data_IF_427942486488
#
_entry.id   IF_427942486488
#
_cell.length_a   1.000
_cell.length_b   1.000
_cell.length_c   1.000
_cell.angle_alpha   90.00
_cell.angle_beta   90.00
_cell.angle_gamma   90.00
#
_symmetry.space_group_name_H-M   'P 1'
#
loop_
_entity.id
_entity.type
_entity.pdbx_description
1 polymer ?
#
# COMPACT_ATOMS: atom_id res chain seq x y z
N UNK A 1 -2.05 -17.83 -11.93
CA UNK A 1 -1.07 -18.05 -12.63
C UNK A 1 -0.23 -17.09 -13.84
N UNK A 2 0.80 -16.80 -13.81
CA UNK A 2 0.90 -15.48 -14.97
C UNK A 2 0.90 -16.35 -15.93
N UNK A 3 0.40 -15.77 -17.14
CA UNK A 3 0.46 -16.30 -18.50
C UNK A 3 2.14 -16.09 -19.41
N UNK A 4 3.19 -15.37 -18.96
CA UNK A 4 4.52 -14.97 -19.05
C UNK A 4 5.21 -15.79 -17.99
N UNK A 5 6.29 -16.64 -18.86
CA UNK A 5 7.48 -16.60 -17.66
C UNK A 5 7.99 -15.34 -17.13
N UNK A 6 8.56 -15.49 -16.34
CA UNK A 6 9.40 -14.82 -15.20
C UNK A 6 10.27 -13.31 -16.19
N UNK A 7 11.54 -14.36 -17.15
CA UNK A 7 12.17 -13.86 -17.71
C UNK A 7 11.32 -13.10 -19.11
N UNK A 8 10.77 -13.42 -19.64
CA UNK A 8 10.02 -12.70 -20.73
C UNK A 8 9.14 -11.01 -19.82
N UNK A 9 8.41 -11.83 -19.29
CA UNK A 9 8.19 -10.49 -18.28
C UNK A 9 9.45 -9.66 -17.86
N UNK A 10 10.30 -9.88 -17.75
CA UNK A 10 11.58 -8.82 -17.21
C UNK A 10 12.15 -8.30 -18.70
N UNK A 11 12.45 -8.63 -20.02
CA UNK A 11 12.33 -8.34 -20.55
C UNK A 11 11.61 -7.22 -21.43
N UNK A 12 10.03 -7.67 -21.23
CA UNK A 12 8.76 -6.67 -21.33
C UNK A 12 9.56 -5.31 -20.46
N UNK A 13 9.66 -5.74 -18.99
CA UNK A 13 9.49 -4.30 -18.44
C UNK A 13 10.79 -3.59 -18.59
N UNK A 14 12.17 -4.13 -19.11
CA UNK A 14 13.77 -3.48 -19.27
C UNK A 14 13.10 -2.65 -20.89
N UNK A 15 12.30 -3.73 -21.87
CA UNK A 15 11.75 -2.64 -22.76
C UNK A 15 11.09 -1.36 -22.93
N UNK A 16 10.47 -1.56 -21.73
CA UNK A 16 9.40 -0.21 -21.34
C UNK A 16 10.20 0.35 -20.74
N UNK A 17 11.39 0.71 -20.37
CA UNK A 17 12.18 1.64 -19.81
C UNK A 17 12.63 1.57 -18.30
N UNK A 18 12.37 0.38 -17.79
CA UNK A 18 13.02 -0.35 -16.42
C UNK A 18 14.85 -0.24 -16.85
N UNK A 19 15.24 0.45 -15.31
CA UNK A 19 17.06 -0.23 -15.57
C UNK A 19 17.31 -1.05 -15.21
N UNK A 20 16.45 -1.83 -14.27
CA UNK A 20 16.68 -2.77 -13.20
C UNK A 20 15.29 -3.61 -12.81
N UNK A 21 15.58 -4.57 -12.97
CA UNK A 21 14.48 -5.78 -12.71
C UNK A 21 15.17 -6.85 -11.61
N UNK A 22 14.55 -6.86 -9.88
CA UNK A 22 14.92 -7.96 -9.03
C UNK A 22 13.92 -8.53 -9.18
N UNK A 23 14.32 -9.77 -8.76
CA UNK A 23 13.21 -10.85 -7.90
C UNK A 23 13.44 -11.16 -6.74
N UNK A 24 12.04 -10.92 -6.21
CA UNK A 24 11.54 -10.74 -5.04
C UNK A 24 11.70 -12.89 -4.64
N UNK A 25 12.55 -13.10 -3.15
CA UNK A 25 12.51 -14.26 -3.16
C UNK A 25 11.21 -15.03 -3.02
N UNK A 26 11.09 -16.23 -3.63
CA UNK A 26 9.80 -16.46 -3.28
C UNK A 26 9.12 -16.97 -2.12
N UNK A 27 10.04 -16.76 -0.68
CA UNK A 27 9.55 -16.70 0.53
C UNK A 27 8.89 -15.41 0.75
N UNK A 28 9.15 -14.44 0.19
CA UNK A 28 8.34 -13.36 0.42
C UNK A 28 7.39 -12.98 -0.38
N UNK A 29 7.57 -13.71 -1.84
CA UNK A 29 7.04 -13.21 -2.62
C UNK A 29 4.89 -14.00 -2.95
N UNK A 30 5.30 -15.00 -2.06
CA UNK A 30 4.34 -16.21 -1.61
C UNK A 30 3.47 -15.87 -0.12
N UNK A 31 4.53 -14.76 0.47
CA UNK A 31 3.52 -14.37 1.96
C UNK A 31 2.53 -13.43 2.19
N UNK A 32 2.37 -13.24 3.27
CA UNK A 32 1.59 -12.12 3.61
C UNK A 32 1.78 -10.88 3.02
N UNK A 33 0.59 -9.89 2.93
CA UNK A 33 1.43 -8.60 2.47
C UNK A 33 2.31 -8.28 3.52
N UNK A 34 2.46 -8.84 4.47
CA UNK A 34 3.40 -7.75 5.65
C UNK A 34 4.83 -8.51 5.29
N UNK A 35 4.92 -9.39 4.85
CA UNK A 35 6.21 -10.20 4.98
C UNK A 35 7.17 -9.97 3.31
N UNK A 36 5.39 -10.07 2.49
CA UNK A 36 5.87 -9.54 0.78
C UNK A 36 6.26 -8.26 1.10
N UNK A 37 5.45 -7.36 1.83
CA UNK A 37 6.44 -5.34 2.05
C UNK A 37 7.67 -5.69 2.90
N UNK A 38 7.78 -6.12 3.99
CA UNK A 38 9.16 -6.47 4.42
C UNK A 38 10.11 -6.87 3.64
N UNK A 39 9.92 -7.65 2.85
CA UNK A 39 11.35 -8.54 1.69
C UNK A 39 11.31 -7.69 0.78
N UNK A 40 10.58 -6.70 0.50
CA UNK A 40 10.41 -5.70 -1.17
C UNK A 40 11.41 -4.80 -0.92
N UNK A 41 10.78 -4.01 0.45
CA UNK A 41 11.59 -2.87 1.27
C UNK A 41 13.25 -3.25 1.55
N UNK A 42 13.04 -4.55 2.36
CA UNK A 42 15.18 -4.87 2.86
C UNK A 42 15.40 -5.23 1.34
N UNK A 43 14.97 -5.87 0.00
CA UNK A 43 16.13 -5.68 -0.86
C UNK A 43 16.22 -4.22 -1.83
N UNK A 44 15.06 -3.33 -1.68
CA UNK A 44 15.10 -1.64 -2.17
C UNK A 44 16.51 -0.97 -1.87
N UNK A 45 16.17 -1.53 -0.09
CA UNK A 45 17.27 -0.93 0.81
C UNK A 45 19.07 -1.38 0.87
N UNK A 46 18.74 -2.09 0.56
CA UNK A 46 20.04 -2.97 0.39
C UNK A 46 20.82 -2.62 -1.50
N UNK A 47 19.92 -1.54 -2.03
CA UNK A 47 21.22 -1.46 -2.82
C UNK A 47 21.87 0.08 -2.79
N UNK A 48 21.01 0.25 -1.76
CA UNK A 48 21.81 1.86 -1.15
C UNK A 48 21.11 2.88 -2.34
N UNK A 49 20.77 2.68 -3.64
CA UNK A 49 20.60 3.48 -4.57
C UNK A 49 19.36 4.30 -4.65
N UNK A 50 18.30 3.57 -4.37
CA UNK A 50 16.36 3.88 -4.58
C UNK A 50 16.50 5.15 -3.10
N UNK A 51 15.76 5.92 -4.13
CA UNK A 51 15.27 7.02 -3.63
C UNK A 51 13.51 7.47 -2.78
N UNK A 52 12.79 6.32 -4.15
CA UNK A 52 11.39 6.73 -3.93
C UNK A 52 10.69 5.75 -4.18
N UNK A 53 10.19 4.72 -3.29
CA UNK A 53 8.65 3.74 -4.02
C UNK A 53 7.37 4.49 -4.34
N UNK A 54 7.27 3.57 -5.63
CA UNK A 54 5.96 3.94 -6.14
C UNK A 54 5.36 2.96 -6.08
N UNK A 55 3.50 3.05 -5.43
CA UNK A 55 2.82 1.43 -5.34
C UNK A 55 1.79 1.91 -5.71
N UNK A 56 0.82 1.30 -6.17
CA UNK A 56 -0.89 1.52 -6.59
C UNK A 56 -1.48 1.55 -5.26
N UNK A 57 -2.50 2.30 -5.31
CA UNK A 57 -3.35 2.32 -4.56
C UNK A 57 -4.75 2.92 -4.70
N UNK A 58 -5.93 2.68 -4.05
CA UNK A 58 -7.33 3.09 -4.65
C UNK A 58 -7.72 4.08 -3.42
N UNK A 59 -8.53 4.85 -4.49
CA UNK A 59 -9.65 5.53 -3.58
C UNK A 59 -10.99 5.30 -3.50
N UNK A 60 -11.68 4.98 -2.59
CA UNK A 60 -13.06 5.41 -2.22
C UNK A 60 -13.85 5.48 -3.55
N UNK A 61 -15.16 4.93 -3.83
CA UNK A 61 -16.07 5.12 -4.90
C UNK A 61 -16.46 6.22 -4.82
N UNK A 62 -17.04 6.98 -3.26
CA UNK A 62 -17.79 7.89 -3.37
C UNK A 62 -16.68 9.52 -3.47
N UNK A 63 -15.32 9.13 -3.76
CA UNK A 63 -14.53 10.18 -4.09
C UNK A 63 -14.58 10.44 -5.64
N UNK A 64 -14.94 8.82 -6.40
CA UNK A 64 -14.65 9.08 -7.29
C UNK A 64 -15.62 10.24 -7.95
N UNK A 65 -14.64 11.15 -8.68
CA UNK A 65 -15.68 12.13 -9.66
C UNK A 65 -15.84 11.56 -10.72
N UNK A 66 -17.68 11.75 -11.12
CA UNK A 66 -18.44 11.47 -12.14
C UNK A 66 -17.37 11.88 -13.73
N UNK A 67 -16.37 11.01 -13.96
CA UNK A 67 -15.81 11.16 -15.28
C UNK A 67 -16.86 9.74 -16.23
N UNK A 68 -17.56 10.46 -17.28
CA UNK A 68 -17.84 9.85 -18.01
C UNK A 68 -17.33 8.35 -18.25
N UNK A 69 -18.06 7.43 -18.29
CA UNK A 69 -17.24 6.30 -18.56
C UNK A 69 -16.30 6.63 -20.31
N UNK A 70 -17.55 7.69 -21.35
CA UNK A 70 -17.39 7.37 -22.57
C UNK A 70 -16.12 8.39 -22.58
N UNK A 71 -15.63 9.38 -21.83
CA UNK A 71 -14.54 10.39 -22.01
C UNK A 71 -12.81 9.66 -21.39
N UNK A 72 -13.47 8.09 -20.77
CA UNK A 72 -12.25 7.09 -21.18
C UNK A 72 -11.75 6.57 -22.18
N UNK A 73 -12.03 6.14 -23.82
CA UNK A 73 -12.04 5.53 -24.79
C UNK A 73 -11.60 6.33 -25.70
N UNK A 74 -11.53 7.56 -25.61
CA UNK A 74 -11.36 8.50 -26.71
C UNK A 74 -10.09 9.50 -26.82
N UNK A 75 -9.10 9.43 -25.43
CA UNK A 75 -7.80 10.03 -25.66
C UNK A 75 -6.88 9.38 -25.00
N UNK A 76 -6.90 8.35 -25.75
CA UNK A 76 -5.11 7.42 -25.77
C UNK A 76 -4.02 8.30 -25.94
N UNK A 77 -3.82 8.98 -25.35
CA UNK A 77 -2.52 10.37 -25.42
C UNK A 77 -1.64 9.52 -24.27
N UNK A 78 0.01 9.36 -24.66
CA UNK A 78 0.34 9.27 -23.22
C UNK A 78 0.27 9.60 -22.00
N UNK A 79 -0.26 8.83 -21.28
CA UNK A 79 -0.67 8.65 -19.92
C UNK A 79 0.31 9.93 -19.53
N UNK A 80 0.40 11.44 -19.13
CA UNK A 80 1.23 12.14 -18.22
C UNK A 80 1.38 11.73 -16.82
N UNK A 81 2.40 10.85 -16.43
CA UNK A 81 2.81 11.04 -15.04
C UNK A 81 1.58 11.58 -14.54
N UNK A 82 1.18 10.95 -13.25
CA UNK A 82 0.31 11.60 -12.36
C UNK A 82 1.27 12.02 -11.60
N UNK A 83 0.29 14.22 -11.76
CA UNK A 83 1.33 14.59 -11.48
C UNK A 83 0.69 14.84 -9.55
N UNK A 84 1.44 14.23 -8.85
CA UNK A 84 1.34 14.38 -7.23
C UNK A 84 -0.19 15.39 -6.92
N UNK A 85 -0.69 15.36 -6.35
CA UNK A 85 -2.33 15.84 -6.33
C UNK A 85 -2.96 15.47 -4.74
N UNK A 86 -2.92 16.58 -4.39
CA UNK A 86 -3.62 16.80 -2.62
C UNK A 86 -4.16 15.50 -2.66
N UNK A 87 -5.34 14.56 -3.06
CA UNK A 87 -5.63 13.56 -3.05
C UNK A 87 -4.43 12.28 -2.67
N UNK A 88 -3.38 12.30 -3.61
CA UNK A 88 -2.10 11.34 -2.81
C UNK A 88 -1.19 11.99 -1.91
N UNK A 89 -1.25 12.97 -1.41
CA UNK A 89 -1.23 13.56 -0.06
C UNK A 89 -1.41 12.91 1.08
N UNK A 90 -3.31 13.20 0.87
CA UNK A 90 -4.53 12.90 2.37
C UNK A 90 -4.13 11.03 2.18
N UNK A 91 -3.63 10.30 1.03
CA UNK A 91 -4.17 8.98 0.92
C UNK A 91 -2.39 8.37 1.72
N UNK A 92 -1.90 9.48 1.53
CA UNK A 92 -0.05 8.72 2.28
C UNK A 92 -0.37 9.20 3.26
N UNK A 93 -0.68 10.15 3.98
CA UNK A 93 -0.70 11.10 5.12
C UNK A 93 -1.44 9.63 6.27
N UNK A 94 -2.56 9.14 5.64
CA UNK A 94 -3.52 8.05 6.26
C UNK A 94 -2.70 6.56 6.79
N UNK A 95 -2.11 6.50 5.37
CA UNK A 95 -0.95 4.88 5.71
C UNK A 95 0.10 5.91 6.32
N UNK A 96 0.96 6.70 6.55
CA UNK A 96 2.04 6.99 7.37
C UNK A 96 1.37 7.06 8.82
N UNK A 97 0.22 7.66 9.11
CA UNK A 97 -0.96 7.57 10.62
C UNK A 97 -0.99 5.95 11.06
N UNK A 98 -1.52 5.35 10.04
CA UNK A 98 -1.90 3.95 10.43
C UNK A 98 -0.55 3.34 10.91
N UNK A 99 0.59 2.90 9.92
CA UNK A 99 1.87 2.65 10.09
C UNK A 99 2.41 2.71 11.50
N UNK A 100 2.21 4.13 12.15
CA UNK A 100 2.64 4.57 13.23
C UNK A 100 2.07 3.60 14.26
N UNK A 101 0.32 3.82 13.91
CA UNK A 101 -0.41 2.79 14.99
C UNK A 101 -0.14 1.45 15.14
N UNK A 102 0.02 1.15 14.03
CA UNK A 102 0.77 -0.27 14.18
C UNK A 102 2.33 -0.85 14.38
N UNK A 103 2.92 0.17 14.45
CA UNK A 103 4.28 0.20 15.57
C UNK A 103 4.11 0.17 16.66
N UNK A 104 3.74 1.67 17.01
CA UNK A 104 3.22 2.26 18.36
C UNK A 104 2.45 1.47 19.24
N UNK A 105 1.49 0.54 18.48
CA UNK A 105 0.17 -0.38 19.16
C UNK A 105 -0.07 0.53 20.28
N UNK A 106 -0.78 1.79 20.63
CA UNK A 106 -1.26 3.00 21.44
C UNK A 106 -2.09 1.83 22.48
N UNK A 107 -2.38 2.40 23.69
CA UNK A 107 -2.80 2.01 24.59
C UNK A 107 -4.52 1.90 23.66
N UNK A 108 -5.71 2.58 22.97
CA UNK A 108 -6.65 2.79 22.11
C UNK A 108 -6.79 1.61 21.14
N UNK A 109 -5.69 1.24 20.49
CA UNK A 109 -4.95 0.66 19.41
C UNK A 109 -5.42 -1.28 20.35
N UNK A 110 -4.99 -1.31 21.51
CA UNK A 110 -4.54 -2.19 21.60
C UNK A 110 -5.91 -2.88 22.78
N UNK A 111 -6.98 -1.89 23.04
CA UNK A 111 -7.77 -2.24 23.70
C UNK A 111 -9.46 -2.59 22.88
N UNK A 112 -8.81 -1.85 21.27
CA UNK A 112 -9.56 -2.29 20.68
C UNK A 112 -9.48 -3.63 19.64
N UNK A 113 -8.58 -3.49 20.08
CA UNK A 113 -8.00 -5.15 19.12
C UNK A 113 -8.51 -6.31 20.17
N UNK A 114 -8.38 -5.71 21.65
CA UNK A 114 -8.66 -6.93 22.99
C UNK A 114 -9.85 -7.58 22.73
N UNK A 115 -10.54 -6.03 22.39
CA UNK A 115 -12.02 -6.31 22.26
C UNK A 115 -13.04 -6.89 21.22
N UNK A 116 -12.01 -6.31 19.63
CA UNK A 116 -12.98 -7.45 18.63
C UNK A 116 -12.34 -9.19 18.46
N UNK A 117 -11.19 -9.24 19.51
CA UNK A 117 -10.59 -10.80 19.70
C UNK A 117 -11.50 -11.08 20.66
N UNK A 118 -11.93 -10.61 21.40
CA UNK A 118 -12.96 -10.96 22.39
C UNK A 118 -14.38 -11.78 21.75
N UNK A 119 -14.75 -10.54 20.86
CA UNK A 119 -16.01 -10.13 20.03
C UNK A 119 -15.62 -11.78 18.84
N UNK A 120 -14.74 -12.65 18.93
CA UNK A 120 -14.28 -13.79 18.07
C UNK A 120 -14.22 -13.60 16.31
N UNK A 121 -13.49 -12.43 16.47
CA UNK A 121 -12.69 -11.87 15.32
C UNK A 121 -11.75 -12.65 14.73
N UNK A 122 -11.81 -12.87 13.68
CA UNK A 122 -9.52 -13.58 13.48
C UNK A 122 -8.82 -12.37 13.90
N UNK A 123 -7.58 -12.54 14.15
CA UNK A 123 -6.91 -11.49 14.40
C UNK A 123 -6.72 -10.48 13.07
N UNK A 124 -6.34 -10.71 12.07
CA UNK A 124 -6.39 -9.89 10.56
C UNK A 124 -7.42 -9.13 10.58
N UNK A 125 -8.96 -9.39 10.87
CA UNK A 125 -10.14 -8.67 11.33
C UNK A 125 -9.88 -7.74 11.83
N UNK A 126 -9.80 -8.53 13.80
CA UNK A 126 -9.51 -7.53 14.67
C UNK A 126 -8.81 -6.73 14.73
N UNK A 127 -7.02 -6.83 14.12
CA UNK A 127 -6.14 -5.82 14.11
C UNK A 127 -6.55 -4.64 12.80
N UNK A 128 -7.46 -4.44 11.95
CA UNK A 128 -8.04 -4.15 10.66
C UNK A 128 -8.65 -3.06 12.09
N UNK A 129 -10.23 -3.27 12.43
CA UNK A 129 -11.10 -3.11 13.02
C UNK A 129 -10.64 -2.27 13.90
N UNK A 130 -9.60 -2.32 14.87
CA UNK A 130 -8.55 -1.38 16.00
C UNK A 130 -8.53 -0.56 15.08
N UNK A 131 -7.53 -1.03 14.35
CA UNK A 131 -7.10 0.47 13.21
C UNK A 131 -7.84 1.66 12.65
N UNK A 132 -8.80 0.80 12.19
CA UNK A 132 -10.38 1.55 11.81
C UNK A 132 -10.97 2.75 12.88
N UNK A 133 -11.21 2.20 13.76
CA UNK A 133 -11.38 2.45 15.39
C UNK A 133 -10.45 3.64 15.81
N UNK A 134 -9.13 3.30 15.73
CA UNK A 134 -8.42 4.13 16.39
C UNK A 134 -7.97 5.44 14.99
N UNK A 135 -8.05 5.74 13.91
CA UNK A 135 -8.13 6.14 12.73
C UNK A 135 -9.51 7.31 12.51
N UNK A 136 -10.77 6.74 13.28
CA UNK A 136 -12.34 7.33 13.05
C UNK A 136 -12.56 8.82 13.25
N UNK A 137 -11.14 9.69 13.63
CA UNK A 137 -11.07 11.06 13.95
C UNK A 137 -10.35 11.75 12.48
N UNK A 138 -10.32 10.83 11.44
CA UNK A 138 -9.72 11.55 10.37
C UNK A 138 -10.38 11.78 9.57
N UNK A 139 -10.07 13.26 8.97
CA UNK A 139 -11.27 13.81 8.66
C UNK A 139 -11.90 13.64 6.97
N UNK A 140 -11.14 12.59 6.27
CA UNK A 140 -11.25 12.33 4.85
C UNK A 140 -11.81 10.69 5.30
N UNK A 141 -12.72 10.14 3.56
CA UNK A 141 -13.83 8.95 3.79
C UNK A 141 -12.96 7.59 4.41
N UNK A 142 -14.48 7.75 4.77
CA UNK A 142 -14.41 5.70 5.94
C UNK A 142 -12.37 5.63 5.61
N UNK A 143 -12.15 5.63 6.79
CA UNK A 143 -10.47 5.05 7.15
C UNK A 143 -11.24 3.60 6.58
N UNK A 144 -11.97 2.67 7.19
CA UNK A 144 -12.61 1.63 6.71
C UNK A 144 -12.63 0.92 5.20
N UNK A 145 -13.19 2.14 4.30
CA UNK A 145 -13.05 1.63 3.03
C UNK A 145 -11.80 1.91 2.12
N UNK A 146 -10.81 2.58 3.10
CA UNK A 146 -9.35 3.30 2.02
C UNK A 146 -8.47 1.66 2.84
N UNK A 147 -8.79 1.44 3.83
CA UNK A 147 -7.69 0.34 4.22
C UNK A 147 -9.23 -1.18 3.82
N UNK A 148 -9.98 -1.24 3.15
CA UNK A 148 -10.38 -2.64 2.76
C UNK A 148 -10.00 -2.43 1.71
N UNK A 149 -9.20 -1.92 0.50
CA UNK A 149 -8.66 -2.09 -0.40
C UNK A 149 -7.55 -3.00 -0.41
N UNK A 150 -7.48 -3.94 -1.83
CA UNK A 150 -6.25 -5.09 -0.82
C UNK A 150 -4.77 -4.45 -1.24
N UNK A 151 -5.06 -3.55 -2.55
CA UNK A 151 -3.85 -2.55 -2.88
C UNK A 151 -3.05 -1.86 -1.64
N UNK A 152 -4.29 -0.92 -0.95
CA UNK A 152 -4.06 -0.04 0.34
C UNK A 152 -3.71 -0.90 1.36
N UNK A 153 -4.56 -2.14 1.62
CA UNK A 153 -3.62 -3.14 2.49
C UNK A 153 -2.14 -2.98 2.34
N UNK A 154 -1.70 -3.32 1.08
CA UNK A 154 -0.20 -3.87 0.46
C UNK A 154 0.51 -1.97 0.81
N UNK A 155 -0.13 -1.32 0.40
CA UNK A 155 0.39 -0.14 0.40
C UNK A 155 1.10 0.57 1.74
N UNK A 156 -0.19 0.12 2.75
CA UNK A 156 -0.09 0.43 4.43
C UNK A 156 1.20 -0.36 4.72
N UNK A 157 1.66 -1.64 4.27
CA UNK A 157 2.30 -2.54 5.14
C UNK A 157 3.67 -2.18 4.32
N UNK A 158 3.71 -1.57 2.83
CA UNK A 158 5.23 -0.68 2.26
C UNK A 158 5.76 0.42 3.55
N UNK A 159 4.74 1.04 3.94
CA UNK A 159 4.99 2.08 4.37
C UNK A 159 5.48 1.75 6.21
N UNK A 160 4.93 1.20 6.58
CA UNK A 160 5.06 0.33 7.43
C UNK A 160 6.59 -0.42 7.68
N UNK A 161 6.84 -1.19 6.79
CA UNK A 161 8.06 -1.60 6.48
C UNK A 161 9.09 -0.30 6.16
N UNK A 162 9.00 0.97 5.56
CA UNK A 162 9.93 1.45 5.24
C UNK A 162 10.20 2.61 6.71
N UNK A 163 9.19 2.75 7.40
CA UNK A 163 9.19 2.76 8.95
C UNK A 163 10.27 2.06 9.89
N UNK A 164 9.75 0.78 10.02
CA UNK A 164 10.31 -0.22 10.53
C UNK A 164 11.81 -0.74 10.66
N UNK A 165 12.23 0.11 9.30
CA UNK A 165 13.69 -0.19 8.77
C UNK A 165 14.28 1.12 8.99
N UNK A 166 13.68 2.00 9.40
CA UNK A 166 14.30 3.28 9.41
C UNK A 166 14.84 3.68 7.96
N UNK A 167 13.78 3.20 6.88
CA UNK A 167 14.26 3.10 5.19
C UNK A 167 14.54 5.23 4.96
N UNK A 168 15.49 5.15 4.28
CA UNK A 168 15.66 6.33 3.33
C UNK A 168 14.96 6.66 2.62
N UNK A 169 13.95 5.31 1.66
CA UNK A 169 13.35 5.85 0.44
C UNK A 169 11.97 6.13 1.19
N UNK A 170 11.77 7.54 -0.05
CA UNK A 170 10.48 8.20 0.40
C UNK A 170 9.36 7.08 -0.31
N UNK A 171 8.04 7.22 0.44
CA UNK A 171 6.81 6.80 -0.18
C UNK A 171 6.26 7.40 -1.22
#
# INVERSE_FOLDING_TARGET
PAILNKYERTRMALSCGADLVLELPAAYATASAEHFALGGIALLDSLGAVDALAFGAEMPASEKETANPADRIVNAAPVPHPVPGKRNDILLEMFQRAADCLLEEPPVFQEALRQSLKEGLSFPKARMQALQKTLASFPTASAAEVLSSPNNILGLEYVKALKARQSRITP
#
